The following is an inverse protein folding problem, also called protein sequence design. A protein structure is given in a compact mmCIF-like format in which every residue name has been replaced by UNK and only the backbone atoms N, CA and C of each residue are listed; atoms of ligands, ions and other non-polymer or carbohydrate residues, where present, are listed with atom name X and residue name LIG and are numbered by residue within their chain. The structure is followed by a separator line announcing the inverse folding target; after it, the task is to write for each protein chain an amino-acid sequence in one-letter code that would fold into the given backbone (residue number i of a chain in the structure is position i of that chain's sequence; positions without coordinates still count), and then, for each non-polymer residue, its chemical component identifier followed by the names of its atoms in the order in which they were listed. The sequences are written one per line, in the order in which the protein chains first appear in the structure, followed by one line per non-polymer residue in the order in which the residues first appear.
data_IF_156588302623
#
_entry.id   IF_156588302623
#
_cell.length_a   1.000
_cell.length_b   1.000
_cell.length_c   1.000
_cell.angle_alpha   90.00
_cell.angle_beta   90.00
_cell.angle_gamma   90.00
#
_symmetry.space_group_name_H-M   'P 1'
#
loop_
_entity.id
_entity.type
_entity.pdbx_description
1 polymer ?
#
# COMPACT_ATOMS: atom_id res chain seq x y z
N UNK A 1 21.89 -17.99 -12.58
CA UNK A 1 21.02 -17.90 -11.33
C UNK A 1 20.30 -16.25 -11.12
N UNK A 2 21.76 -14.79 -10.77
CA UNK A 2 20.99 -13.98 -10.44
C UNK A 2 20.19 -13.43 -11.88
N UNK A 3 20.53 -13.63 -13.05
CA UNK A 3 19.35 -12.78 -13.78
C UNK A 3 18.32 -13.44 -13.87
N UNK A 4 17.62 -14.77 -13.91
CA UNK A 4 16.30 -15.51 -13.48
C UNK A 4 15.53 -14.70 -12.52
N UNK A 5 16.15 -14.04 -11.48
CA UNK A 5 15.30 -13.42 -9.96
C UNK A 5 15.57 -11.61 -10.11
N UNK A 6 16.17 -11.85 -11.01
CA UNK A 6 16.30 -10.17 -12.11
C UNK A 6 14.83 -9.66 -12.57
N UNK A 7 14.77 -10.82 -13.86
CA UNK A 7 13.54 -11.10 -14.76
C UNK A 7 12.15 -10.93 -13.69
N UNK A 8 12.17 -11.79 -12.70
CA UNK A 8 11.06 -12.60 -11.80
C UNK A 8 10.71 -10.92 -10.93
N UNK A 9 11.77 -10.52 -10.45
CA UNK A 9 11.53 -9.10 -9.55
C UNK A 9 10.65 -7.92 -10.80
N UNK A 10 11.62 -8.00 -11.67
CA UNK A 10 10.94 -6.77 -13.36
C UNK A 10 9.57 -7.18 -13.14
N UNK A 11 9.14 -8.48 -13.74
CA UNK A 11 7.37 -9.08 -13.92
C UNK A 11 6.74 -8.77 -12.85
N UNK A 12 7.12 -9.32 -11.36
CA UNK A 12 6.42 -9.10 -10.43
C UNK A 12 5.84 -7.02 -9.42
N UNK A 13 7.09 -6.63 -10.39
CA UNK A 13 6.94 -5.05 -10.23
C UNK A 13 6.04 -4.45 -11.41
N UNK A 14 5.73 -4.95 -12.52
CA UNK A 14 5.10 -4.77 -13.54
C UNK A 14 3.71 -4.88 -13.32
N UNK A 15 3.69 -5.93 -12.56
CA UNK A 15 2.36 -6.78 -12.30
C UNK A 15 1.93 -5.66 -11.23
N UNK A 16 2.54 -5.10 -10.52
CA UNK A 16 2.34 -4.13 -9.15
C UNK A 16 2.16 -2.78 -9.87
N UNK A 17 2.82 -2.61 -10.94
CA UNK A 17 2.85 -0.80 -11.34
C UNK A 17 1.16 -1.41 -12.21
N UNK A 18 0.86 -2.20 -13.02
CA UNK A 18 -0.07 -2.87 -13.68
C UNK A 18 -1.81 -2.51 -12.62
N UNK A 19 -1.43 -3.26 -11.33
CA UNK A 19 -2.06 -3.07 -10.26
C UNK A 19 -2.58 -1.54 -9.48
N UNK A 20 -1.58 -0.81 -9.72
CA UNK A 20 -1.33 0.52 -8.94
C UNK A 20 -2.34 1.42 -9.84
N UNK A 21 -1.78 1.40 -11.27
CA UNK A 21 -2.53 1.69 -12.19
C UNK A 21 -3.87 1.55 -12.52
N UNK A 22 -4.56 0.24 -12.52
CA UNK A 22 -5.49 -0.50 -12.48
C UNK A 22 -6.53 0.17 -11.27
N UNK A 23 -6.03 0.45 -10.08
CA UNK A 23 -6.72 0.62 -8.70
C UNK A 23 -6.65 2.35 -8.80
N UNK A 24 -6.23 3.18 -9.21
CA UNK A 24 -5.58 4.68 -9.18
C UNK A 24 -6.06 5.03 -10.20
N UNK A 25 -6.23 4.83 -11.30
CA UNK A 25 -6.68 5.48 -12.77
C UNK A 25 -7.88 5.59 -12.54
N UNK A 26 -8.44 5.42 -11.84
CA UNK A 26 -10.25 5.39 -11.90
C UNK A 26 -10.71 5.98 -10.60
N UNK A 27 -9.87 5.63 -9.84
CA UNK A 27 -10.04 6.04 -8.70
C UNK A 27 -9.74 7.81 -7.70
N UNK A 28 -10.76 8.71 -7.74
CA UNK A 28 -10.90 9.78 -7.38
C UNK A 28 -9.82 9.76 -6.31
N UNK A 29 -9.12 10.65 -5.62
CA UNK A 29 -8.69 10.95 -4.34
C UNK A 29 -9.40 10.84 -3.16
N UNK A 30 -10.62 11.17 -3.19
CA UNK A 30 -11.82 11.31 -2.80
C UNK A 30 -12.53 9.85 -2.47
N UNK A 31 -12.34 8.69 -3.28
CA UNK A 31 -13.00 7.20 -3.42
C UNK A 31 -12.21 6.88 -2.57
N UNK A 32 -10.59 6.84 -3.05
CA UNK A 32 -9.97 5.75 -2.29
C UNK A 32 -9.90 6.43 -0.61
N UNK A 33 -9.93 7.01 0.04
CA UNK A 33 -9.79 7.82 1.26
C UNK A 33 -11.45 6.94 1.77
N UNK A 34 -12.02 6.98 1.16
CA UNK A 34 -13.75 6.30 1.39
C UNK A 34 -13.62 4.55 1.95
N UNK A 35 -12.78 4.14 0.79
CA UNK A 35 -12.32 2.75 0.68
C UNK A 35 -11.70 2.29 2.12
N UNK A 36 -10.57 3.33 2.47
CA UNK A 36 -10.00 3.12 3.64
C UNK A 36 -10.72 3.25 4.88
N UNK A 37 -11.12 4.05 5.08
CA UNK A 37 -12.64 4.74 6.17
C UNK A 37 -13.53 3.26 6.26
N UNK A 38 -13.67 2.36 5.40
CA UNK A 38 -14.36 1.22 5.11
C UNK A 38 -13.84 -0.09 5.70
N UNK A 39 -12.95 0.27 5.55
CA UNK A 39 -11.87 -1.36 5.82
C UNK A 39 -11.69 -0.97 7.27
N UNK A 40 -11.00 -0.15 7.72
CA UNK A 40 -10.16 0.05 8.76
C UNK A 40 -11.94 -0.22 9.97
N UNK A 41 -12.91 0.16 9.67
CA UNK A 41 -14.81 0.03 10.50
C UNK A 41 -14.44 -1.48 10.20
N UNK A 42 -14.41 -2.17 9.11
CA UNK A 42 -14.72 -3.80 9.04
C UNK A 42 -13.54 -4.49 10.59
N UNK A 43 -12.42 -3.61 10.26
CA UNK A 43 -11.08 -4.22 10.66
C UNK A 43 -11.40 -3.92 12.16
N UNK A 44 -11.98 -3.07 12.76
CA UNK A 44 -12.26 -2.46 14.09
C UNK A 44 -13.44 -3.59 14.40
N UNK A 45 -14.43 -3.94 13.92
CA UNK A 45 -15.32 -4.78 14.09
C UNK A 45 -15.13 -6.39 14.07
N UNK A 46 -13.97 -6.57 13.58
CA UNK A 46 -13.36 -7.97 13.56
C UNK A 46 -12.68 -8.01 14.81
N UNK A 47 -11.74 -7.11 15.22
CA UNK A 47 -11.11 -7.27 16.03
C UNK A 47 -11.74 -7.17 17.18
N UNK A 48 -12.82 -6.24 17.42
CA UNK A 48 -13.75 -6.55 18.51
C UNK A 48 -13.76 -5.29 19.28
N UNK A 49 -13.42 -4.08 18.85
CA UNK A 49 -13.49 -2.97 19.04
C UNK A 49 -13.96 -2.13 18.30
N UNK A 50 -14.67 -0.83 18.87
CA UNK A 50 -14.76 0.41 18.33
C UNK A 50 -13.59 1.00 17.71
N UNK A 51 -14.20 1.27 16.30
CA UNK A 51 -13.26 2.35 15.70
C UNK A 51 -13.17 3.53 16.25
N UNK A 52 -13.96 4.37 16.82
CA UNK A 52 -13.78 5.39 17.35
C UNK A 52 -13.55 6.07 18.52
N UNK A 53 -13.44 4.62 19.18
CA UNK A 53 -13.03 5.03 20.93
C UNK A 53 -11.76 4.39 20.74
N UNK A 54 -11.17 3.35 20.30
CA UNK A 54 -9.78 2.73 19.84
C UNK A 54 -8.60 3.68 19.65
N UNK A 55 -7.84 4.26 20.39
CA UNK A 55 -6.99 5.44 20.03
C UNK A 55 -5.63 4.48 19.23
N UNK A 56 -5.40 3.56 19.60
CA UNK A 56 -4.63 2.79 19.08
C UNK A 56 -4.84 2.34 17.18
N UNK A 57 -5.67 1.91 17.16
CA UNK A 57 -6.65 1.85 15.72
C UNK A 57 -7.04 2.99 14.98
N UNK A 58 -7.30 4.39 15.97
CA UNK A 58 -7.43 5.34 15.26
C UNK A 58 -6.16 6.05 14.64
N UNK A 59 -4.99 5.96 15.47
CA UNK A 59 -3.86 6.72 15.28
C UNK A 59 -2.97 5.56 13.76
N UNK A 60 -3.38 4.43 14.17
CA UNK A 60 -3.38 3.18 12.66
C UNK A 60 -4.03 3.82 11.28
N UNK A 61 -5.12 3.83 11.91
CA UNK A 61 -5.77 4.51 10.62
C UNK A 61 -5.56 5.58 9.71
N UNK A 62 -5.21 6.90 10.93
CA UNK A 62 -4.44 7.86 10.24
C UNK A 62 -3.22 8.45 9.63
N UNK A 63 -2.31 7.34 10.14
CA UNK A 63 -0.84 6.64 9.60
C UNK A 63 -1.11 5.91 7.67
N UNK A 64 -2.16 5.09 7.97
CA UNK A 64 -2.86 4.57 6.56
C UNK A 64 -3.38 5.67 5.78
N UNK A 65 -4.01 6.24 5.86
CA UNK A 65 -4.87 7.59 5.21
C UNK A 65 -3.76 8.29 4.84
N UNK A 66 -2.69 8.91 5.97
CA UNK A 66 -1.69 9.56 5.54
C UNK A 66 -1.03 8.75 4.65
N UNK A 67 -0.27 7.78 4.77
CA UNK A 67 0.56 7.21 3.85
C UNK A 67 0.03 7.23 2.32
N UNK A 68 -1.23 6.43 2.16
CA UNK A 68 -2.04 6.45 0.75
C UNK A 68 -2.25 8.01 0.38
N UNK A 69 -2.41 8.86 0.97
CA UNK A 69 -1.90 10.35 0.06
C UNK A 69 -0.88 10.54 -0.33
N UNK A 70 0.00 10.34 0.52
CA UNK A 70 1.46 11.41 0.33
C UNK A 70 1.96 10.19 -0.82
N UNK A 71 1.95 8.66 -0.71
CA UNK A 71 2.28 7.77 -1.76
C UNK A 71 1.51 8.55 -3.20
N UNK A 72 0.01 8.75 -3.48
CA UNK A 72 -0.43 8.91 -4.40
C UNK A 72 0.17 10.12 -4.95
N UNK A 73 0.03 11.52 -4.35
CA UNK A 73 1.04 12.75 -4.56
C UNK A 73 1.99 12.42 -4.81
N UNK A 74 3.10 11.73 -4.39
CA UNK A 74 4.55 11.66 -5.47
C UNK A 74 4.88 10.60 -6.10
N UNK A 75 3.76 9.49 -6.06
CA UNK A 75 3.91 8.56 -7.09
C UNK A 75 3.24 8.70 -8.72
N UNK A 76 2.37 9.90 -8.49
CA UNK A 76 1.38 9.90 -9.97
C UNK A 76 2.41 10.89 -10.90
N UNK A 77 3.03 11.93 -10.78
CA UNK A 77 4.02 12.24 -11.18
C UNK A 77 5.15 11.23 -12.27
N UNK A 78 5.39 10.44 -11.65
CA UNK A 78 6.74 9.76 -12.06
C UNK A 78 5.56 8.03 -12.64
N UNK A 79 4.43 8.05 -12.30
CA UNK A 79 3.37 7.18 -12.96
C UNK A 79 3.13 7.73 -14.28
N UNK A 80 3.17 9.07 -14.60
CA UNK A 80 3.08 9.32 -15.69
C UNK A 80 3.94 10.03 -16.30
N UNK A 81 4.82 10.02 -15.82
CA UNK A 81 6.58 10.37 -16.80
C UNK A 81 6.36 8.45 -17.01
N UNK A 82 6.14 7.84 -16.78
CA UNK A 82 6.61 6.16 -17.05
C UNK A 82 5.27 5.83 -18.19
N UNK A 83 4.00 6.62 -18.16
CA UNK A 83 3.23 6.45 -19.25
C UNK A 83 3.63 7.10 -20.76
N UNK A 84 4.26 7.92 -20.51
CA UNK A 84 4.75 8.93 -21.50
C UNK A 84 5.71 8.47 -21.94
N UNK A 85 6.80 7.70 -21.36
CA UNK A 85 8.18 6.96 -22.23
C UNK A 85 7.42 5.62 -22.89
N UNK A 86 5.83 5.06 -22.44
CA UNK A 86 5.51 3.66 -23.19
C UNK A 86 4.76 4.61 -24.60
N UNK A 87 4.36 5.71 -24.25
CA UNK A 87 3.60 6.65 -25.41
C UNK A 87 4.68 6.82 -26.98
N UNK A 88 6.37 6.88 -26.39
CA UNK A 88 7.48 7.25 -27.15
C UNK A 88 6.96 6.26 -28.79
N UNK A 89 7.66 6.31 -29.38
CA UNK A 89 8.15 6.02 -30.77
C UNK A 89 8.89 4.41 -30.63
N UNK A 90 9.90 5.08 -29.63
CA UNK A 90 10.94 3.58 -29.30
C UNK A 90 11.45 4.03 -27.83
N UNK A 91 10.61 3.78 -26.64
CA UNK A 91 10.46 3.62 -25.49
C UNK A 91 12.28 3.15 -24.96
N UNK A 92 12.75 3.72 -24.12
CA UNK A 92 13.58 3.89 -23.17
C UNK A 92 13.75 2.79 -22.04
N UNK A 93 13.74 1.66 -22.22
CA UNK A 93 13.79 0.67 -21.00
C UNK A 93 14.77 1.05 -19.74
N UNK A 94 15.69 1.54 -19.70
CA UNK A 94 16.46 2.26 -18.70
C UNK A 94 16.24 3.53 -17.75
N UNK A 95 15.54 4.32 -18.92
CA UNK A 95 14.45 4.72 -18.12
C UNK A 95 13.25 4.61 -17.59
N UNK A 96 12.41 4.14 -17.98
CA UNK A 96 11.78 3.28 -17.42
C UNK A 96 11.79 2.39 -16.07
N UNK A 97 12.97 1.56 -15.88
CA UNK A 97 13.65 1.15 -14.47
C UNK A 97 14.14 2.08 -14.09
N UNK A 98 14.27 3.36 -14.18
CA UNK A 98 15.01 4.05 -12.74
C UNK A 98 13.66 4.62 -12.73
N UNK A 99 12.61 5.11 -13.31
CA UNK A 99 11.22 5.65 -13.05
C UNK A 99 10.55 4.79 -12.19
N UNK A 100 10.72 3.45 -12.50
CA UNK A 100 10.31 2.35 -11.15
C UNK A 100 10.85 2.24 -10.34
N UNK A 101 12.14 2.73 -10.21
CA UNK A 101 12.59 2.88 -8.94
C UNK A 101 12.43 3.45 -8.01
N UNK A 102 12.28 4.59 -8.27
CA UNK A 102 11.58 6.20 -7.41
C UNK A 102 10.21 5.62 -7.13
N UNK A 103 9.41 4.74 -8.00
CA UNK A 103 7.98 4.30 -7.51
C UNK A 103 8.26 3.89 -6.39
N UNK A 104 9.08 2.48 -5.84
CA UNK A 104 9.36 2.02 -5.22
C UNK A 104 9.85 2.40 -3.91
N UNK A 105 11.09 3.55 -4.21
CA UNK A 105 11.15 3.81 -3.23
C UNK A 105 10.56 4.71 -2.26
N UNK A 106 9.36 5.70 -3.25
CA UNK A 106 8.39 6.58 -2.66
C UNK A 106 7.42 5.75 -1.84
N UNK A 107 7.31 4.39 -2.03
CA UNK A 107 6.50 3.27 -1.63
C UNK A 107 6.85 2.73 -0.06
N UNK A 108 8.11 2.43 -0.31
CA UNK A 108 9.07 1.65 1.29
C UNK A 108 8.89 2.82 2.04
N UNK A 109 9.17 4.28 1.43
CA UNK A 109 9.64 5.30 2.78
C UNK A 109 7.78 5.38 3.08
N UNK A 110 6.94 5.58 2.67
CA UNK A 110 5.33 5.50 3.23
C UNK A 110 4.92 4.09 3.81
N UNK A 111 5.24 2.89 3.48
CA UNK A 111 4.94 1.63 4.10
C UNK A 111 5.99 2.00 5.52
N UNK A 112 7.25 2.52 5.88
CA UNK A 112 7.90 2.18 6.99
C UNK A 112 6.81 3.15 7.98
N UNK A 113 6.49 4.05 7.79
CA UNK A 113 5.09 4.75 8.77
C UNK A 113 4.52 3.90 9.16
N UNK A 114 3.73 2.94 8.09
CA UNK A 114 2.59 2.14 8.69
C UNK A 114 2.63 1.11 9.43
N UNK A 115 4.34 0.24 8.73
CA UNK A 115 4.50 -0.35 10.33
C UNK A 115 4.75 -0.04 11.01
N UNK A 116 5.30 1.01 11.65
CA UNK A 116 5.79 1.86 12.72
C UNK A 116 4.63 1.81 13.41
N UNK A 117 3.21 2.50 13.02
CA UNK A 117 1.99 2.58 13.22
C UNK A 117 1.12 0.94 14.03
N UNK A 118 1.52 0.49 12.92
CA UNK A 118 1.28 -1.05 13.04
C UNK A 118 1.59 -1.86 14.57
N UNK A 119 3.09 -1.54 14.72
CA UNK A 119 4.00 -2.15 15.72
C UNK A 119 3.24 -1.63 16.81
N UNK A 120 3.09 -0.26 16.90
CA UNK A 120 2.84 -0.01 17.93
C UNK A 120 1.27 0.05 18.28
N UNK A 121 0.24 -0.19 17.43
CA UNK A 121 -0.97 -0.90 17.93
C UNK A 121 -0.89 -1.88 18.35
N UNK A 122 -0.02 -2.89 18.13
CA UNK A 122 0.53 -4.28 18.70
C UNK A 122 0.94 -4.16 19.72
N UNK A 123 1.69 -3.62 20.32
CA UNK A 123 2.32 -3.67 21.69
C UNK A 123 1.35 -3.14 22.86
N UNK A 124 -0.28 -2.36 22.05
CA UNK A 124 -1.40 -1.72 22.96
C UNK A 124 -1.86 -2.54 22.85
N UNK A 125 -2.33 -3.69 21.70
CA UNK A 125 -3.23 -4.53 21.54
C UNK A 125 -3.62 -6.19 22.84
N UNK A 126 -4.40 -6.54 23.25
CA UNK A 126 -4.57 -7.84 23.89
C UNK A 126 -3.72 -8.77 22.61
N UNK A 127 -3.49 -9.89 23.38
CA UNK A 127 -3.38 -11.08 23.08
C UNK A 127 -4.19 -11.43 21.98
N UNK A 128 -5.26 -11.91 22.34
CA UNK A 128 -6.38 -12.21 21.05
C UNK A 128 -6.46 -11.49 19.95
N UNK A 129 -6.31 -9.85 20.24
CA UNK A 129 -6.31 -8.81 19.21
C UNK A 129 -5.35 -9.31 18.11
N UNK A 130 -4.00 -9.28 18.74
CA UNK A 130 -3.07 -9.50 18.40
C UNK A 130 -2.89 -10.82 17.17
N UNK A 131 -3.49 -11.66 17.74
CA UNK A 131 -3.63 -13.30 16.99
C UNK A 131 -4.62 -12.79 15.97
N UNK A 132 -5.69 -12.23 16.26
CA UNK A 132 -6.21 -12.09 15.30
C UNK A 132 -6.05 -11.29 13.95
N UNK A 133 -5.52 -9.99 14.53
CA UNK A 133 -5.22 -9.00 13.81
C UNK A 133 -3.85 -9.85 12.44
N UNK A 134 -3.09 -10.66 13.28
CA UNK A 134 -1.63 -11.17 12.57
C UNK A 134 -2.79 -12.39 11.82
N UNK A 135 -3.53 -12.44 11.66
CA UNK A 135 -4.35 -13.87 11.23
C UNK A 135 -5.02 -13.23 9.88
N UNK A 136 -5.78 -12.06 9.62
CA UNK A 136 -5.96 -11.29 8.72
C UNK A 136 -4.91 -10.90 8.28
N UNK A 137 -3.96 -10.30 8.80
CA UNK A 137 -2.30 -9.77 8.05
C UNK A 137 -2.23 -11.25 6.94
N UNK A 138 -2.39 -12.27 7.47
CA UNK A 138 -1.33 -13.18 6.44
C UNK A 138 -2.53 -13.84 5.39
N UNK A 139 -4.24 -13.65 5.69
CA UNK A 139 -4.89 -14.16 4.61
C UNK A 139 -4.51 -12.88 3.93
N UNK A 140 -3.79 -13.28 2.27
CA UNK A 140 -4.07 -12.46 1.31
C UNK A 140 -4.89 -12.03 0.29
N UNK A 141 -6.06 -12.46 0.37
CA UNK A 141 -7.49 -12.26 -0.28
C UNK A 141 -8.54 -11.90 0.74
N UNK A 142 -8.17 -11.58 2.27
CA UNK A 142 -8.71 -10.71 2.59
C UNK A 142 -8.99 -8.69 2.27
N UNK A 143 -9.97 -8.75 1.31
CA UNK A 143 -10.15 -6.84 1.61
C UNK A 143 -10.33 -5.92 2.72
N UNK A 144 -10.49 -6.61 3.92
CA UNK A 144 -10.04 -5.47 4.64
C UNK A 144 -8.84 -4.92 5.23
N UNK A 145 -7.65 -5.97 5.22
CA UNK A 145 -6.30 -5.68 5.56
C UNK A 145 -5.81 -5.41 4.77
N UNK A 146 -6.30 -5.10 3.36
CA UNK A 146 -5.25 -4.76 2.08
C UNK A 146 -4.87 -3.43 2.15
N UNK A 147 -5.16 -2.37 2.49
CA UNK A 147 -4.48 -1.60 3.00
C UNK A 147 -3.49 -1.18 3.39
N UNK A 148 -3.40 -2.56 4.72
CA UNK A 148 -2.61 -2.40 5.67
C UNK A 148 -1.35 -2.88 4.81
N UNK A 149 -1.57 -4.27 4.24
CA UNK A 149 -0.87 -4.54 3.04
C UNK A 149 0.14 -4.17 2.22
N UNK A 150 -0.80 -3.03 1.52
CA UNK A 150 -0.29 -2.18 0.47
C UNK A 150 0.73 -1.07 1.07
N UNK A 151 0.80 -0.99 1.98
CA UNK A 151 1.66 -0.39 3.36
C UNK A 151 2.73 -1.15 3.41
N UNK A 152 2.90 -2.52 3.59
CA UNK A 152 4.08 -3.37 4.26
C UNK A 152 4.99 -4.40 3.19
N UNK A 153 4.32 -3.92 1.87
CA UNK A 153 4.38 -4.41 0.91
C UNK A 153 5.93 -3.73 0.17
N UNK A 154 6.60 -4.32 -0.44
CA UNK A 154 7.71 -3.80 -0.62
C UNK A 154 8.39 -3.47 -1.91
#
# INVERSE_FOLDING_TARGET
MVEILAVLSVALNLLALGAYLGSNYFQTSQHRLSIVDRRFTDLARELGVEAATDPGLTALHRAVKIAVEVRHARAQPVVDDILAEFGKPTPDPERIRVLQDQVITIRRATGDEVLTALVTYLQQATPEQRQKLIALLRDRKDPGTMPLRYGLAP
#
